data_IF_796828897209
#
_entry.id   IF_796828897209
#
_cell.length_a   1.000
_cell.length_b   1.000
_cell.length_c   1.000
_cell.angle_alpha   90.00
_cell.angle_beta   90.00
_cell.angle_gamma   90.00
#
_symmetry.space_group_name_H-M   'P 1'
#
loop_
_entity.id
_entity.type
_entity.pdbx_description
1 polymer ?
#
# COMPACT_ATOMS: atom_id res chain seq x y z
N UNK A 1 -9.74 -25.12 52.92
CA UNK A 1 -9.13 -25.48 54.37
C UNK A 1 -7.52 -25.83 53.65
N UNK A 2 -6.82 -25.32 54.04
CA UNK A 2 -5.89 -24.03 53.74
C UNK A 2 -4.42 -24.44 53.08
N UNK A 3 -3.73 -23.52 52.91
CA UNK A 3 -3.16 -22.13 53.20
C UNK A 3 -2.19 -21.38 52.37
N UNK A 4 -2.34 -20.21 52.30
CA UNK A 4 -1.60 -19.04 51.82
C UNK A 4 0.02 -19.45 52.02
N UNK A 5 0.95 -18.46 51.17
CA UNK A 5 2.10 -17.92 51.54
C UNK A 5 2.24 -17.00 51.01
N UNK A 6 2.13 -15.78 51.11
CA UNK A 6 2.69 -14.45 50.98
C UNK A 6 4.42 -14.00 51.34
N UNK A 7 5.05 -13.49 50.78
CA UNK A 7 6.38 -13.08 51.50
C UNK A 7 6.45 -11.58 50.77
N UNK A 8 6.10 -11.01 51.34
CA UNK A 8 6.86 -9.60 51.09
C UNK A 8 8.16 -9.77 51.81
N UNK A 9 9.09 -8.41 50.85
CA UNK A 9 10.55 -8.29 51.01
C UNK A 9 10.32 -6.32 51.50
N UNK A 10 10.71 -6.01 52.45
CA UNK A 10 10.78 -4.68 53.18
C UNK A 10 12.06 -4.53 53.03
N UNK A 11 12.99 -4.23 52.99
CA UNK A 11 14.51 -3.18 53.19
C UNK A 11 14.95 -1.64 53.03
N UNK A 12 14.95 -1.17 53.87
CA UNK A 12 15.22 -0.22 54.42
C UNK A 12 16.19 0.78 53.51
N UNK A 13 15.75 2.46 53.93
CA UNK A 13 16.68 2.87 53.55
C UNK A 13 18.23 3.28 53.94
N UNK A 14 18.81 3.85 53.91
CA UNK A 14 20.07 4.24 54.36
C UNK A 14 20.66 5.60 53.71
N UNK A 15 20.88 6.75 54.78
CA UNK A 15 20.87 8.20 54.32
C UNK A 15 22.19 8.14 54.53
N UNK A 16 23.16 8.66 53.30
CA UNK A 16 24.51 8.86 53.71
C UNK A 16 24.22 10.56 53.37
N UNK A 17 25.53 11.11 53.73
CA UNK A 17 25.39 12.85 53.45
C UNK A 17 27.03 12.84 53.27
N UNK A 18 27.25 14.28 52.28
CA UNK A 18 28.32 14.61 52.27
C UNK A 18 28.89 14.47 51.03
N UNK A 19 29.38 15.79 50.31
CA UNK A 19 30.26 15.98 49.30
C UNK A 19 30.30 17.01 48.26
N UNK A 20 29.96 17.97 48.75
CA UNK A 20 30.35 19.31 47.51
C UNK A 20 31.59 18.81 46.58
N UNK A 21 31.10 18.63 45.52
CA UNK A 21 32.12 18.92 44.92
C UNK A 21 32.30 19.58 43.59
N UNK A 22 33.33 20.42 43.40
CA UNK A 22 33.67 21.75 42.83
C UNK A 22 33.00 21.16 40.78
N UNK A 23 32.15 22.11 40.42
CA UNK A 23 31.96 21.93 38.68
C UNK A 23 33.56 22.64 37.94
N UNK A 24 34.34 21.53 37.72
CA UNK A 24 35.33 22.20 36.66
C UNK A 24 34.52 21.93 35.43
N UNK A 25 35.02 23.34 34.83
CA UNK A 25 34.61 23.47 33.36
C UNK A 25 35.51 22.60 32.44
N UNK A 26 34.91 21.84 32.28
CA UNK A 26 35.28 20.88 30.73
C UNK A 26 35.31 22.01 29.44
N UNK A 27 36.38 22.51 28.95
CA UNK A 27 36.47 22.77 27.54
C UNK A 27 35.99 21.97 26.63
N UNK A 28 35.05 21.90 25.53
CA UNK A 28 35.20 21.45 24.47
C UNK A 28 36.15 21.22 23.87
N UNK A 29 36.67 20.36 23.36
CA UNK A 29 38.05 19.85 21.95
C UNK A 29 37.18 20.05 20.68
N UNK A 30 38.04 21.17 20.56
CA UNK A 30 38.30 21.60 19.21
C UNK A 30 38.77 20.78 18.24
N UNK A 31 37.75 19.59 17.47
CA UNK A 31 38.34 18.95 16.46
C UNK A 31 37.20 18.31 15.75
N UNK A 32 36.91 18.30 14.72
CA UNK A 32 35.49 18.08 14.31
C UNK A 32 35.54 16.54 13.49
N UNK A 33 34.61 15.84 14.54
CA UNK A 33 34.34 14.51 14.10
C UNK A 33 32.86 14.64 15.10
N UNK A 34 31.65 14.52 14.18
CA UNK A 34 30.64 14.30 14.84
C UNK A 34 30.77 13.00 14.89
N UNK A 35 30.45 12.38 16.86
CA UNK A 35 30.34 10.90 17.14
C UNK A 35 29.67 10.19 16.08
N UNK A 36 29.73 9.88 15.06
CA UNK A 36 28.57 8.88 14.36
C UNK A 36 27.35 8.33 15.33
N UNK A 37 26.60 8.56 15.32
CA UNK A 37 25.32 7.82 16.45
C UNK A 37 25.42 6.08 14.86
N UNK A 38 26.02 4.95 15.66
CA UNK A 38 25.70 3.74 14.96
C UNK A 38 24.73 3.04 15.27
N UNK A 39 23.84 4.12 14.66
CA UNK A 39 22.20 3.75 14.19
C UNK A 39 22.13 2.27 13.36
N UNK A 40 22.52 0.71 14.18
CA UNK A 40 22.44 -0.54 13.82
C UNK A 40 21.48 0.06 11.99
N UNK A 41 21.38 -0.23 11.18
CA UNK A 41 20.24 0.02 10.01
C UNK A 41 19.33 -0.83 10.18
N UNK A 42 18.04 -0.47 10.49
CA UNK A 42 16.48 -0.85 11.01
C UNK A 42 16.70 -1.21 9.53
N UNK A 43 15.96 -2.88 9.38
CA UNK A 43 15.95 -3.31 7.63
C UNK A 43 14.72 -2.47 6.97
N UNK A 44 14.39 -1.27 7.74
CA UNK A 44 13.07 -0.18 7.27
C UNK A 44 13.56 1.14 6.60
N UNK A 45 14.99 1.47 7.02
CA UNK A 45 15.46 2.82 6.27
C UNK A 45 15.21 2.50 4.29
N UNK A 46 15.05 3.27 4.33
CA UNK A 46 15.07 3.53 2.35
C UNK A 46 16.82 3.24 2.21
N UNK A 47 16.28 1.97 1.36
CA UNK A 47 17.62 1.27 0.55
C UNK A 47 18.62 2.57 0.05
N UNK A 48 19.72 3.26 0.65
CA UNK A 48 20.80 3.67 -0.39
C UNK A 48 21.03 3.47 -1.35
N UNK A 49 19.82 3.50 -2.74
CA UNK A 49 20.38 3.22 -4.22
C UNK A 49 21.22 3.80 -4.27
N UNK A 50 22.37 3.03 -4.75
CA UNK A 50 23.75 4.27 -5.20
C UNK A 50 23.56 4.82 -6.21
N UNK A 51 23.24 6.21 -5.92
CA UNK A 51 23.11 7.14 -7.62
C UNK A 51 24.25 7.16 -7.92
N UNK A 52 24.97 7.54 -8.64
CA UNK A 52 25.94 8.60 -9.11
C UNK A 52 25.73 9.80 -9.22
N UNK A 53 26.05 10.46 -8.66
CA UNK A 53 26.51 12.21 -8.31
C UNK A 53 25.14 12.83 -9.61
N UNK A 54 24.58 13.16 -9.54
CA UNK A 54 23.50 14.20 -10.39
C UNK A 54 22.76 13.51 -11.20
N UNK A 55 22.27 11.60 -11.22
CA UNK A 55 21.18 10.96 -12.05
C UNK A 55 19.87 11.31 -11.00
N UNK A 56 18.75 11.78 -12.45
CA UNK A 56 17.43 12.06 -11.59
C UNK A 56 17.23 10.83 -10.89
N UNK A 57 16.76 10.77 -9.36
CA UNK A 57 15.47 9.51 -9.11
C UNK A 57 14.58 9.42 -9.74
N UNK A 58 14.47 8.41 -10.31
CA UNK A 58 13.75 7.37 -11.05
C UNK A 58 12.47 6.58 -10.00
N UNK A 59 11.39 7.45 -9.38
CA UNK A 59 10.59 6.86 -8.81
C UNK A 59 9.21 7.27 -9.36
N UNK A 60 8.85 7.25 -10.90
CA UNK A 60 7.71 6.56 -11.71
C UNK A 60 7.90 5.64 -12.33
N UNK A 61 6.74 5.00 -12.75
CA UNK A 61 6.97 4.02 -14.04
C UNK A 61 5.42 4.11 -14.59
N UNK A 62 5.50 3.58 -16.17
CA UNK A 62 4.24 3.54 -16.90
C UNK A 62 3.73 2.04 -16.91
N UNK A 63 3.37 2.00 -15.91
CA UNK A 63 2.39 0.70 -15.64
C UNK A 63 1.32 -0.28 -16.94
N UNK A 64 1.04 0.67 -17.25
CA UNK A 64 0.02 0.52 -18.71
C UNK A 64 0.72 0.04 -20.13
N UNK A 65 1.87 0.74 -19.95
CA UNK A 65 2.84 0.35 -21.07
C UNK A 65 3.82 -0.55 -20.67
N UNK A 66 4.12 -1.16 -20.13
CA UNK A 66 5.09 -2.19 -19.76
C UNK A 66 4.63 -3.67 -20.37
N UNK A 67 5.53 -4.77 -20.51
CA UNK A 67 5.32 -6.02 -21.12
C UNK A 67 3.99 -6.64 -20.05
N UNK A 68 2.90 -7.26 -20.63
CA UNK A 68 2.06 -8.02 -20.34
C UNK A 68 2.39 -9.25 -20.36
N UNK A 69 1.89 -10.10 -19.45
CA UNK A 69 1.54 -11.55 -19.45
C UNK A 69 -0.08 -11.96 -19.56
N UNK A 70 -0.46 -12.74 -21.07
CA UNK A 70 -1.90 -12.39 -21.64
C UNK A 70 -1.65 -14.05 -22.30
N UNK A 71 -3.12 -14.10 -21.91
CA UNK A 71 -3.60 -15.39 -22.01
C UNK A 71 -4.76 -15.86 -22.90
N UNK A 72 -5.86 -16.55 -23.32
CA UNK A 72 -7.33 -16.11 -23.47
C UNK A 72 -8.03 -15.44 -22.68
N UNK A 73 -8.39 -15.65 -21.30
CA UNK A 73 -9.05 -15.19 -20.39
C UNK A 73 -8.81 -14.12 -20.06
N UNK A 74 -7.25 -13.20 -20.33
CA UNK A 74 -7.14 -11.76 -20.01
C UNK A 74 -5.49 -11.09 -20.09
N UNK A 75 -5.22 -10.41 -19.64
CA UNK A 75 -3.48 -10.01 -18.99
C UNK A 75 -3.36 -9.35 -17.78
N UNK A 76 -1.85 -9.39 -17.34
CA UNK A 76 -1.90 -8.92 -16.20
C UNK A 76 -0.87 -8.02 -16.65
N UNK A 77 -0.22 -6.52 -16.37
CA UNK A 77 0.84 -6.22 -16.22
C UNK A 77 1.65 -5.73 -14.99
N UNK A 78 2.54 -5.75 -14.28
CA UNK A 78 3.71 -5.49 -13.58
C UNK A 78 4.39 -4.46 -13.46
N UNK A 79 4.65 -4.02 -11.55
CA UNK A 79 5.98 -3.00 -11.75
C UNK A 79 6.06 -3.29 -10.45
N UNK A 80 7.62 -3.63 -10.74
CA UNK A 80 8.31 -4.73 -9.32
C UNK A 80 9.30 -3.36 -9.62
N UNK A 81 10.12 -3.90 -8.66
CA UNK A 81 11.80 -3.71 -8.76
C UNK A 81 12.93 -3.51 -9.29
N UNK A 82 12.21 -4.60 -10.59
CA UNK A 82 12.71 -4.41 -12.02
C UNK A 82 12.62 -2.77 -12.43
N UNK A 83 11.43 -3.00 -12.99
CA UNK A 83 10.79 -1.77 -13.70
C UNK A 83 11.46 -0.10 -12.41
N UNK A 84 10.95 -0.53 -11.39
CA UNK A 84 11.06 0.58 -10.56
C UNK A 84 11.68 0.48 -9.18
N UNK A 85 13.27 0.00 -9.27
CA UNK A 85 14.32 0.12 -8.34
C UNK A 85 14.16 0.30 -7.32
N UNK A 86 13.50 1.74 -6.78
CA UNK A 86 13.27 2.37 -5.47
C UNK A 86 11.77 1.17 -5.00
N UNK A 87 11.19 0.82 -5.40
CA UNK A 87 10.08 0.29 -4.92
C UNK A 87 10.35 -1.17 -4.21
N UNK A 88 11.06 -0.95 -3.28
CA UNK A 88 11.80 -2.26 -2.58
C UNK A 88 10.30 -3.13 -1.89
N UNK A 89 9.91 -2.29 -1.39
CA UNK A 89 8.16 -2.89 -0.71
C UNK A 89 6.94 -2.92 -1.08
N UNK A 90 6.46 -2.27 -1.85
CA UNK A 90 5.24 -2.31 -2.72
C UNK A 90 5.63 -2.65 -4.35
N UNK A 91 4.93 -3.86 -4.87
CA UNK A 91 5.33 -4.20 -6.11
C UNK A 91 3.36 -3.57 -6.48
N UNK A 92 3.78 -2.48 -8.20
CA UNK A 92 1.77 -2.89 -8.19
C UNK A 92 1.69 -3.58 -9.60
N UNK A 93 0.86 -3.90 -9.82
CA UNK A 93 -0.06 -4.79 -11.53
C UNK A 93 -1.36 -3.81 -11.78
N UNK A 94 -1.61 -3.90 -12.95
CA UNK A 94 -2.63 -4.05 -13.49
C UNK A 94 -3.52 -5.22 -14.11
N UNK A 95 -4.54 -5.67 -13.44
CA UNK A 95 -5.02 -7.07 -13.85
C UNK A 95 -6.35 -6.79 -14.65
N UNK A 96 -6.42 -7.56 -16.00
CA UNK A 96 -7.70 -7.34 -16.91
C UNK A 96 -7.70 -8.91 -17.06
N UNK A 97 -9.35 -8.86 -17.05
CA UNK A 97 -10.18 -10.04 -17.20
C UNK A 97 -11.41 -10.08 -18.07
N UNK A 98 -11.15 -10.57 -19.49
CA UNK A 98 -12.10 -10.74 -20.16
C UNK A 98 -13.54 -11.04 -19.76
N UNK A 99 -15.00 -10.77 -20.39
CA UNK A 99 -15.88 -11.13 -20.01
C UNK A 99 -15.94 -13.11 -20.15
N UNK A 100 -16.52 -13.82 -19.34
CA UNK A 100 -16.07 -15.09 -18.94
C UNK A 100 -14.61 -15.49 -18.28
N UNK A 101 -13.76 -14.28 -18.55
CA UNK A 101 -12.69 -14.85 -17.69
C UNK A 101 -12.65 -15.51 -16.75
N UNK A 102 -11.53 -15.52 -15.64
CA UNK A 102 -10.85 -16.17 -14.41
C UNK A 102 -9.64 -16.62 -14.19
N UNK A 103 -9.06 -15.29 -13.36
CA UNK A 103 -7.94 -15.64 -12.86
C UNK A 103 -7.68 -16.93 -11.95
N UNK A 104 -7.21 -18.31 -12.08
CA UNK A 104 -7.04 -19.06 -11.20
C UNK A 104 -7.03 -19.22 -10.31
N UNK A 105 -7.43 -20.65 -9.31
CA UNK A 105 -7.09 -20.54 -7.75
C UNK A 105 -5.27 -20.33 -7.74
N UNK A 106 -5.22 -19.71 -6.75
CA UNK A 106 -3.67 -19.26 -6.54
C UNK A 106 -3.62 -18.84 -5.59
N UNK A 107 -1.99 -18.56 -4.71
CA UNK A 107 -1.88 -17.96 -3.37
C UNK A 107 -0.22 -17.10 -3.77
N UNK A 108 -0.24 -16.04 -2.60
CA UNK A 108 1.17 -15.32 -2.83
C UNK A 108 1.94 -15.39 -1.42
N UNK A 109 3.13 -15.38 -1.76
CA UNK A 109 3.90 -14.90 -0.20
C UNK A 109 3.60 -13.74 -0.10
N UNK A 110 2.75 -12.99 -0.20
CA UNK A 110 2.63 -10.98 -0.58
C UNK A 110 1.07 -11.11 -0.24
N UNK A 111 1.14 -10.31 0.83
CA UNK A 111 -0.60 -9.95 1.01
C UNK A 111 -1.04 -9.08 -0.75
N UNK A 112 -2.08 -9.77 -1.02
CA UNK A 112 -2.44 -8.63 -1.97
C UNK A 112 -3.97 -7.99 -2.07
N UNK A 113 -3.56 -6.67 -2.40
CA UNK A 113 -4.71 -5.49 -2.48
C UNK A 113 -5.18 -5.36 -3.89
N UNK A 114 -6.30 -5.07 -4.27
CA UNK A 114 -7.08 -4.82 -5.34
C UNK A 114 -8.08 -3.79 -5.32
N UNK A 115 -7.98 -2.07 -6.25
CA UNK A 115 -9.13 -1.89 -6.41
C UNK A 115 -9.72 -1.26 -7.74
N UNK A 116 -11.11 -2.19 -7.55
CA UNK A 116 -11.94 -2.46 -9.20
C UNK A 116 -11.88 -0.97 -9.87
N UNK A 117 -11.40 -0.79 -11.41
CA UNK A 117 -11.20 0.34 -11.87
C UNK A 117 -12.65 -0.15 -12.25
N UNK A 118 -12.84 -0.71 -13.22
CA UNK A 118 -14.49 -1.37 -14.23
C UNK A 118 -14.94 -2.76 -14.35
N UNK A 119 -16.12 -2.74 -14.79
CA UNK A 119 -16.96 -3.92 -14.23
C UNK A 119 -17.40 -4.90 -13.24
N UNK A 120 -17.81 -5.62 -13.31
CA UNK A 120 -18.21 -6.67 -11.99
C UNK A 120 -17.08 -8.07 -11.89
N UNK A 121 -16.53 -8.65 -10.48
CA UNK A 121 -16.28 -9.63 -10.48
C UNK A 121 -16.30 -10.27 -9.24
N UNK A 122 -16.54 -11.68 -8.88
CA UNK A 122 -16.53 -11.99 -7.78
C UNK A 122 -15.02 -12.73 -7.49
N UNK A 123 -14.96 -12.28 -6.58
CA UNK A 123 -13.74 -13.33 -5.56
C UNK A 123 -14.03 -14.25 -4.85
N UNK A 124 -13.51 -15.63 -4.71
CA UNK A 124 -13.74 -16.43 -3.74
C UNK A 124 -12.11 -16.50 -2.87
N UNK A 125 -12.28 -16.65 -1.70
CA UNK A 125 -10.99 -16.68 -0.47
C UNK A 125 -11.42 -17.72 0.03
N UNK A 126 -10.14 -18.37 0.28
CA UNK A 126 -10.11 -19.42 1.51
C UNK A 126 -9.00 -19.05 2.21
N UNK A 127 -9.62 -18.83 3.35
CA UNK A 127 -8.46 -18.73 4.84
C UNK A 127 -7.65 -20.11 5.33
N UNK A 128 -6.28 -20.21 6.11
CA UNK A 128 -6.16 -21.16 6.27
C UNK A 128 -6.64 -21.75 7.45
N UNK A 129 -7.78 -21.89 8.06
CA UNK A 129 -8.99 -22.27 8.45
C UNK A 129 -9.92 -23.20 7.96
N UNK A 130 -10.19 -22.48 6.71
CA UNK A 130 -11.02 -23.43 5.92
C UNK A 130 -12.26 -22.65 5.55
N UNK A 131 -12.25 -21.84 5.79
CA UNK A 131 -13.26 -20.97 5.81
C UNK A 131 -12.94 -20.53 4.38
N UNK A 132 -14.35 -20.32 3.69
CA UNK A 132 -15.01 -19.57 2.79
C UNK A 132 -15.86 -18.27 2.40
N UNK A 133 -14.96 -16.87 2.02
CA UNK A 133 -15.78 -15.93 1.03
C UNK A 133 -15.89 -16.29 -0.40
N UNK A 134 -17.27 -15.73 -0.74
CA UNK A 134 -16.95 -15.68 -1.87
C UNK A 134 -18.52 -13.99 -2.09
N UNK A 135 -17.19 -13.18 -2.34
CA UNK A 135 -18.06 -12.17 -2.72
C UNK A 135 -17.75 -11.30 -4.46
N UNK A 136 -19.86 -10.84 -4.21
CA UNK A 136 -19.31 -9.41 -5.42
C UNK A 136 -18.44 -8.60 -5.58
N UNK A 137 -17.97 -7.80 -6.25
CA UNK A 137 -17.20 -6.77 -6.39
C UNK A 137 -17.10 -5.83 -7.46
N UNK A 138 -17.86 -4.46 -7.71
CA UNK A 138 -17.71 -4.05 -8.42
C UNK A 138 -17.16 -2.21 -8.38
N UNK A 139 -17.11 -2.04 -9.44
CA UNK A 139 -16.31 -0.49 -9.66
C UNK A 139 -16.25 0.32 -8.47
N UNK A 140 -15.05 0.95 -7.88
CA UNK A 140 -14.68 1.64 -6.65
C UNK A 140 -14.79 0.59 -5.86
N UNK A 141 -15.27 -0.77 -5.50
CA UNK A 141 -14.66 -1.80 -4.21
C UNK A 141 -13.41 -2.11 -4.32
N UNK A 142 -13.03 -2.49 -3.11
CA UNK A 142 -11.67 -2.97 -2.81
C UNK A 142 -11.54 -4.68 -2.20
N UNK A 143 -10.81 -5.34 -2.79
CA UNK A 143 -10.66 -6.67 -1.84
C UNK A 143 -9.13 -6.68 -1.24
N UNK A 144 -8.81 -7.37 -0.19
CA UNK A 144 -7.42 -7.97 0.36
C UNK A 144 -7.76 -9.24 0.62
N UNK A 145 -5.92 -9.79 0.29
CA UNK A 145 -5.69 -11.06 0.60
C UNK A 145 -4.88 -11.09 1.37
N UNK A 146 -4.95 -11.73 2.69
CA UNK A 146 -3.76 -11.97 3.43
C UNK A 146 -2.97 -12.99 2.48
N UNK A 147 -1.19 -13.17 3.11
CA UNK A 147 -0.56 -13.82 2.81
C UNK A 147 -1.03 -15.23 2.81
N UNK A 148 -0.80 -15.91 1.65
CA UNK A 148 -1.01 -17.27 2.02
C UNK A 148 -2.73 -17.71 2.00
N UNK A 149 -3.44 -16.66 1.47
CA UNK A 149 -4.48 -17.02 1.47
C UNK A 149 -5.31 -17.22 0.08
N UNK A 150 -5.44 -19.10 -0.12
CA UNK A 150 -5.86 -19.11 -1.56
C UNK A 150 -7.27 -18.32 -2.08
N UNK A 151 -6.84 -17.68 -3.08
CA UNK A 151 -8.02 -17.16 -3.71
C UNK A 151 -8.06 -17.20 -5.59
N UNK A 152 -9.28 -16.84 -5.67
CA UNK A 152 -9.74 -16.56 -7.52
C UNK A 152 -10.55 -15.74 -7.83
N UNK A 153 -10.35 -15.01 -8.94
CA UNK A 153 -11.10 -14.01 -9.41
C UNK A 153 -11.66 -14.34 -10.86
N UNK A 154 -13.26 -14.43 -10.96
CA UNK A 154 -13.80 -14.26 -12.45
C UNK A 154 -14.68 -13.00 -12.61
N UNK A 155 -14.80 -12.52 -13.87
CA UNK A 155 -15.71 -11.78 -14.23
C UNK A 155 -17.01 -11.98 -13.52
N UNK A 156 -18.23 -11.30 -13.65
CA UNK A 156 -19.56 -11.10 -13.77
C UNK A 156 -20.37 -10.38 -15.00
N UNK A 157 -21.06 -10.43 -16.13
CA UNK A 157 -21.60 -9.94 -16.73
C UNK A 157 -20.85 -10.06 -17.89
N UNK A 158 -21.46 -9.13 -19.28
CA UNK A 158 -20.50 -9.14 -20.44
C UNK A 158 -19.74 -8.04 -20.68
N UNK A 159 -19.32 -7.55 -19.58
CA UNK A 159 -18.40 -6.89 -19.31
C UNK A 159 -16.56 -7.23 -18.91
N UNK A 160 -15.46 -6.73 -19.24
CA UNK A 160 -14.72 -7.06 -18.54
C UNK A 160 -14.41 -6.46 -17.35
N UNK A 161 -13.55 -7.34 -16.20
CA UNK A 161 -13.60 -6.18 -14.99
C UNK A 161 -11.67 -6.05 -15.43
N UNK A 162 -11.40 -4.94 -14.52
CA UNK A 162 -9.94 -4.62 -14.47
C UNK A 162 -9.79 -4.11 -13.38
N UNK A 163 -8.94 -4.10 -12.81
CA UNK A 163 -8.28 -3.40 -10.88
C UNK A 163 -7.06 -3.26 -10.93
N UNK A 164 -6.70 -2.46 -10.58
CA UNK A 164 -5.20 -1.96 -10.11
C UNK A 164 -5.23 -2.85 -8.65
N UNK A 165 -4.05 -3.52 -8.70
CA UNK A 165 -3.16 -3.98 -7.46
C UNK A 165 -1.84 -3.67 -6.91
N UNK A 166 -1.94 -3.43 -5.45
CA UNK A 166 -0.64 -3.79 -5.09
C UNK A 166 -0.38 -4.84 -3.57
N UNK A 167 1.32 -5.24 -3.83
CA UNK A 167 1.52 -6.25 -2.82
C UNK A 167 2.32 -5.73 -2.62
N UNK A 168 2.63 -5.91 -0.98
CA UNK A 168 3.64 -5.63 0.06
C UNK A 168 5.22 -6.47 -0.10
N UNK A 169 5.20 -6.40 -1.45
CA UNK A 169 6.51 -7.25 -1.70
C UNK A 169 7.05 -6.92 -3.36
N UNK A 170 8.47 -5.44 -2.87
CA UNK A 170 8.38 -5.24 -4.27
C UNK A 170 9.28 -6.07 -5.18
N UNK A 171 9.13 -7.29 -4.31
CA UNK A 171 9.74 -8.60 -5.81
C UNK A 171 8.80 -9.52 -5.74
N UNK A 172 7.37 -9.07 -5.64
CA UNK A 172 6.47 -9.95 -5.97
C UNK A 172 6.22 -10.78 -7.29
N UNK A 173 7.48 -10.15 -8.60
CA UNK A 173 7.49 -10.58 -9.93
C UNK A 173 8.42 -11.59 -9.93
N UNK A 174 9.26 -12.15 -9.11
CA UNK A 174 10.10 -13.08 -8.51
C UNK A 174 9.86 -14.16 -7.72
N UNK A 175 9.13 -13.62 -6.75
CA UNK A 175 8.79 -14.73 -5.60
C UNK A 175 7.03 -14.97 -6.06
N UNK A 176 6.48 -14.90 -6.59
CA UNK A 176 5.20 -14.34 -7.20
C UNK A 176 4.22 -15.40 -6.57
N UNK A 177 3.81 -16.31 -7.78
CA UNK A 177 2.34 -16.86 -7.59
C UNK A 177 2.64 -18.03 -7.73
N UNK A 178 1.42 -18.58 -7.20
CA UNK A 178 1.39 -20.37 -6.90
C UNK A 178 0.02 -20.66 -7.97
N UNK A 179 0.18 -21.27 -8.82
CA UNK A 179 -0.85 -21.32 -9.08
C UNK A 179 -1.45 -22.86 -8.74
N UNK A 180 -2.85 -23.30 -8.82
CA UNK A 180 -3.02 -24.64 -8.21
C UNK A 180 -2.43 -25.57 -9.44
N UNK A 181 -2.79 -25.31 -10.49
CA UNK A 181 -2.39 -26.07 -11.62
C UNK A 181 -1.31 -26.51 -12.33
N UNK A 182 -0.12 -25.50 -11.94
CA UNK A 182 1.34 -25.81 -11.56
C UNK A 182 1.46 -26.69 -10.93
N UNK A 183 1.01 -26.57 -9.52
CA UNK A 183 1.18 -27.11 -8.25
C UNK A 183 0.62 -28.50 -8.39
N UNK A 184 -0.33 -29.22 -9.18
CA UNK A 184 -0.95 -30.04 -9.11
C UNK A 184 -0.28 -30.95 -9.92
N UNK A 185 0.37 -30.18 -11.95
CA UNK A 185 1.09 -30.75 -12.30
C UNK A 185 2.70 -31.22 -12.47
N UNK A 186 2.83 -30.58 -11.48
CA UNK A 186 4.27 -31.07 -10.92
C UNK A 186 4.07 -32.15 -9.74
N UNK A 187 3.30 -32.55 -9.06
CA UNK A 187 2.98 -33.31 -8.00
C UNK A 187 3.12 -35.12 -8.74
N UNK A 188 3.66 -35.78 -7.90
CA UNK A 188 3.41 -37.26 -8.40
C UNK A 188 1.95 -37.51 -8.35
N UNK A 189 1.43 -37.82 -9.63
CA UNK A 189 0.47 -38.38 -9.33
C UNK A 189 -0.37 -39.66 -8.54
N UNK A 190 0.05 -40.56 -8.08
CA UNK A 190 0.12 -41.54 -7.34
C UNK A 190 -0.24 -40.84 -5.80
N UNK A 191 0.67 -39.68 -5.45
CA UNK A 191 0.57 -39.39 -4.06
C UNK A 191 -0.85 -37.97 -4.14
N UNK A 192 -1.00 -37.67 -4.94
CA UNK A 192 -1.78 -36.79 -5.41
C UNK A 192 -3.91 -37.60 -5.47
N UNK A 193 -3.74 -38.74 -6.17
CA UNK A 193 -4.35 -39.40 -6.07
C UNK A 193 -5.30 -39.89 -4.76
N UNK A 194 -3.76 -40.21 -3.87
CA UNK A 194 -4.08 -41.11 -2.43
C UNK A 194 -4.15 -40.11 -1.47
N UNK A 195 -3.79 -38.71 -1.29
CA UNK A 195 -4.75 -37.84 -1.17
C UNK A 195 -5.77 -37.13 -1.10
N UNK A 196 -6.62 -37.06 -2.58
CA UNK A 196 -7.94 -37.17 -2.72
C UNK A 196 -8.84 -38.28 -2.80
N UNK A 197 -8.42 -39.47 -2.68
CA UNK A 197 -9.27 -40.59 -2.75
C UNK A 197 -9.80 -41.04 -3.84
N UNK A 198 -8.80 -40.90 -4.70
CA UNK A 198 -9.51 -41.13 -6.17
C UNK A 198 -8.38 -41.81 -7.10
N UNK A 199 -8.97 -42.31 -8.25
CA UNK A 199 -7.96 -42.99 -9.51
C UNK A 199 -7.05 -41.88 -9.72
N UNK A 200 -5.42 -42.46 -10.28
CA UNK A 200 -4.94 -41.65 -10.99
C UNK A 200 -5.19 -41.34 -12.34
N UNK A 201 -6.18 -41.89 -13.16
CA UNK A 201 -6.96 -41.61 -14.34
C UNK A 201 -7.82 -40.49 -14.14
N UNK A 202 -8.32 -40.16 -13.32
CA UNK A 202 -9.27 -39.35 -12.91
C UNK A 202 -8.25 -37.84 -12.46
N UNK A 203 -7.44 -37.91 -13.02
CA UNK A 203 -6.10 -36.65 -12.72
C UNK A 203 -5.65 -36.54 -14.17
N UNK A 204 -5.90 -37.47 -15.10
CA UNK A 204 -5.21 -37.39 -16.34
C UNK A 204 -5.38 -36.14 -17.16
N UNK A 205 -6.95 -35.57 -17.02
CA UNK A 205 -7.17 -33.92 -17.56
C UNK A 205 -7.00 -32.96 -16.98
N UNK A 206 -6.22 -33.15 -15.83
CA UNK A 206 -5.91 -31.56 -14.79
C UNK A 206 -4.80 -31.22 -15.68
N UNK A 207 -5.07 -29.74 -16.14
CA UNK A 207 -4.12 -28.80 -17.30
C UNK A 207 -2.49 -29.17 -16.51
N UNK A 208 -1.55 -29.48 -17.19
CA UNK A 208 0.09 -29.22 -17.26
C UNK A 208 0.64 -27.97 -17.28
N UNK A 209 1.00 -27.49 -16.03
CA UNK A 209 1.43 -26.25 -16.15
C UNK A 209 0.49 -24.57 -15.81
N UNK A 210 0.79 -23.58 -15.28
CA UNK A 210 -0.17 -22.54 -14.91
C UNK A 210 -1.13 -22.38 -16.21
N UNK A 211 -2.63 -22.36 -15.40
CA UNK A 211 -3.32 -21.81 -16.46
C UNK A 211 -3.76 -20.06 -16.53
N UNK A 212 -3.18 -19.34 -15.64
CA UNK A 212 -3.17 -18.30 -15.30
C UNK A 212 -4.58 -17.89 -14.88
N UNK A 213 -5.10 -17.17 -16.69
CA UNK A 213 -6.05 -16.43 -16.90
C UNK A 213 -7.09 -17.42 -18.21
N UNK A 214 -8.16 -18.11 -16.74
CA UNK A 214 -8.58 -18.81 -17.92
C UNK A 214 -9.50 -18.57 -19.06
N UNK A 215 -10.27 -19.06 -19.97
CA UNK A 215 -11.15 -18.36 -20.72
C UNK A 215 -12.90 -19.34 -20.21
N UNK A 216 -13.69 -18.84 -19.83
CA UNK A 216 -15.01 -19.73 -19.82
C UNK A 216 -16.01 -19.67 -20.22
N UNK A 217 -17.31 -19.72 -20.23
CA UNK A 217 -18.95 -19.58 -20.19
C UNK A 217 -18.76 -17.97 -19.34
N UNK A 218 -19.71 -17.35 -19.56
CA UNK A 218 -20.01 -15.76 -19.20
C UNK A 218 -20.68 -15.93 -18.06
N UNK A 219 -20.44 -15.19 -16.90
CA UNK A 219 -21.33 -15.70 -15.84
C UNK A 219 -22.13 -14.58 -15.52
N UNK A 220 -23.97 -14.45 -15.34
CA UNK A 220 -24.80 -13.46 -15.40
C UNK A 220 -24.59 -12.56 -14.17
N UNK A 221 -24.26 -11.42 -14.16
CA UNK A 221 -24.61 -10.81 -12.48
C UNK A 221 -25.10 -11.38 -11.28
N UNK A 222 -27.04 -12.03 -12.38
CA UNK A 222 -28.07 -12.62 -11.27
C UNK A 222 -27.68 -13.68 -11.36
N UNK A 223 -26.62 -14.46 -12.31
CA UNK A 223 -26.89 -16.07 -12.04
C UNK A 223 -26.67 -16.31 -10.72
N UNK A 224 -27.06 -18.34 -10.67
CA UNK A 224 -26.82 -18.76 -9.89
C UNK A 224 -25.67 -18.26 -9.19
N UNK A 225 -24.47 -18.56 -9.84
CA UNK A 225 -22.95 -18.60 -9.18
C UNK A 225 -22.84 -17.07 -8.48
N UNK A 226 -23.54 -16.04 -9.17
CA UNK A 226 -23.43 -14.77 -8.69
C UNK A 226 -24.23 -14.45 -7.40
N UNK A 227 -25.33 -15.14 -7.67
CA UNK A 227 -26.18 -15.28 -6.42
C UNK A 227 -25.80 -16.25 -4.69
N UNK A 228 -24.45 -17.26 -5.19
CA UNK A 228 -24.36 -18.01 -4.77
C UNK A 228 -22.97 -17.58 -3.49
N UNK A 229 -22.95 -15.86 -3.84
CA UNK A 229 -21.96 -15.20 -2.65
C UNK A 229 -22.44 -15.14 -1.26
N UNK A 230 -21.09 -16.40 -0.92
CA UNK A 230 -21.05 -16.50 0.90
C UNK A 230 -20.36 -15.27 2.03
N UNK A 231 -20.94 -14.18 2.06
CA UNK A 231 -20.32 -13.38 2.89
C UNK A 231 -19.82 -13.87 4.19
N UNK A 232 -18.68 -12.91 4.93
CA UNK A 232 -18.24 -13.44 5.79
C UNK A 232 -18.59 -12.28 6.87
N UNK A 233 -18.47 -12.35 8.21
CA UNK A 233 -18.45 -10.99 8.82
C UNK A 233 -17.73 -9.87 8.50
N UNK A 234 -18.28 -8.72 8.55
CA UNK A 234 -17.72 -7.24 8.11
C UNK A 234 -16.01 -7.46 8.88
N UNK A 235 -15.55 -8.07 9.61
CA UNK A 235 -14.48 -8.13 10.73
C UNK A 235 -13.52 -8.88 10.13
N UNK A 236 -14.05 -9.70 9.25
CA UNK A 236 -13.09 -11.15 8.35
C UNK A 236 -13.39 -10.83 6.84
N UNK A 237 -14.09 -10.19 6.45
CA UNK A 237 -14.29 -9.80 4.65
C UNK A 237 -13.07 -9.45 4.13
N UNK A 238 -12.92 -10.03 2.88
CA UNK A 238 -11.78 -9.65 2.35
C UNK A 238 -12.07 -8.78 1.18
N UNK A 239 -13.51 -8.20 1.51
CA UNK A 239 -13.88 -7.09 0.47
C UNK A 239 -14.16 -5.85 1.12
N UNK A 240 -14.49 -4.80 0.53
CA UNK A 240 -15.04 -3.38 1.22
C UNK A 240 -15.12 -2.36 0.02
N UNK A 241 -16.62 -1.89 0.38
CA UNK A 241 -17.19 -0.87 -0.14
C UNK A 241 -16.44 0.93 0.09
N UNK A 242 -15.34 0.89 -0.80
CA UNK A 242 -15.12 2.23 -0.23
C UNK A 242 -15.38 3.49 -0.84
N UNK A 243 -16.72 3.50 -1.52
CA UNK A 243 -16.98 4.89 -2.11
C UNK A 243 -18.58 4.50 -1.42
N UNK A 244 -18.57 3.71 -1.03
CA UNK A 244 -20.07 3.35 -0.23
C UNK A 244 -19.77 4.32 1.13
N UNK A 245 -18.69 4.58 1.76
CA UNK A 245 -18.19 6.13 3.18
C UNK A 245 -18.03 6.94 2.56
N UNK A 246 -18.00 7.85 3.75
CA UNK A 246 -17.67 8.97 3.17
C UNK A 246 -16.30 9.53 3.25
N UNK A 247 -16.04 10.31 2.43
CA UNK A 247 -14.37 10.65 2.40
C UNK A 247 -13.68 11.11 3.85
N UNK A 248 -12.73 10.82 4.27
CA UNK A 248 -11.90 10.80 5.40
C UNK A 248 -11.53 12.39 5.56
N UNK A 249 -11.57 13.52 4.59
CA UNK A 249 -11.37 14.71 4.35
C UNK A 249 -11.95 14.93 2.80
N UNK A 250 -12.27 16.84 2.97
CA UNK A 250 -13.32 17.30 1.75
C UNK A 250 -13.12 18.75 2.17
N UNK A 251 -12.63 19.24 0.61
CA UNK A 251 -12.35 20.33 1.00
C UNK A 251 -13.35 21.34 -0.52
N UNK A 252 -12.94 22.43 -0.72
CA UNK A 252 -13.19 22.80 -1.94
C UNK A 252 -12.36 22.55 -2.91
N UNK A 253 -11.62 22.16 -2.83
CA UNK A 253 -10.33 21.50 -3.79
C UNK A 253 -10.18 19.96 -3.65
N UNK A 254 -11.49 19.20 -3.66
CA UNK A 254 -11.31 17.69 -3.59
C UNK A 254 -11.73 16.99 -2.15
N UNK A 255 -11.39 15.50 -2.58
CA UNK A 255 -11.69 14.54 -1.43
C UNK A 255 -10.72 13.56 -1.39
N UNK A 256 -10.36 13.01 0.08
CA UNK A 256 -9.86 11.90 -0.08
C UNK A 256 -10.46 10.74 0.81
N UNK A 257 -10.20 9.57 -0.01
CA UNK A 257 -11.30 8.24 0.73
C UNK A 257 -9.88 7.65 1.49
N UNK A 258 -10.06 6.82 2.66
CA UNK A 258 -9.18 5.85 3.51
C UNK A 258 -10.13 4.79 4.31
N UNK A 259 -9.02 4.23 3.71
CA UNK A 259 -9.41 2.75 4.42
C UNK A 259 -8.39 1.92 4.63
N UNK A 260 -8.56 2.17 6.56
CA UNK A 260 -7.08 1.14 7.35
C UNK A 260 -7.77 -0.04 8.21
N UNK A 261 -6.70 -0.76 8.57
CA UNK A 261 -7.05 -1.86 9.05
C UNK A 261 -8.42 -1.92 9.94
N UNK A 262 -8.77 -0.13 10.82
CA UNK A 262 -9.72 0.21 11.49
C UNK A 262 -10.77 -0.09 10.69
N UNK A 263 -11.12 0.14 9.70
CA UNK A 263 -12.29 0.38 8.93
C UNK A 263 -12.78 -1.02 7.67
N UNK A 264 -11.16 -1.68 7.64
CA UNK A 264 -11.10 -3.22 6.50
C UNK A 264 -9.62 -3.87 7.50
N UNK A 265 -10.48 -4.54 8.64
CA UNK A 265 -9.70 -5.02 9.52
C UNK A 265 -8.75 -6.33 8.44
N UNK A 266 -8.94 -7.22 7.97
CA UNK A 266 -8.41 -7.79 7.49
C UNK A 266 -6.93 -7.62 6.62
N UNK A 267 -6.96 -6.28 5.96
CA UNK A 267 -5.52 -5.31 5.48
C UNK A 267 -4.97 -4.64 6.81
N UNK A 268 -4.35 -5.67 7.16
CA UNK A 268 -3.13 -5.30 8.39
C UNK A 268 -1.83 -4.81 7.86
N UNK A 269 -1.38 -5.12 6.34
CA UNK A 269 -0.13 -4.42 5.44
C UNK A 269 -0.01 -3.76 4.70
N UNK A 270 -1.30 -3.51 4.15
CA UNK A 270 -1.95 -2.29 3.03
C UNK A 270 -2.68 -1.19 3.32
N UNK A 271 -2.78 -0.07 3.45
CA UNK A 271 -3.92 0.56 3.67
C UNK A 271 -4.26 1.93 2.11
N UNK A 272 -5.25 1.93 2.08
CA UNK A 272 -5.72 2.72 0.84
C UNK A 272 -5.95 3.89 1.13
N UNK A 273 -5.40 4.79 -0.27
CA UNK A 273 -6.37 5.48 -0.05
C UNK A 273 -6.52 6.05 -1.60
N UNK A 274 -7.31 6.60 -1.69
CA UNK A 274 -8.23 7.32 -3.16
C UNK A 274 -8.15 8.92 -3.08
N UNK A 275 -7.62 9.30 -3.87
CA UNK A 275 -7.36 11.23 -3.63
C UNK A 275 -8.31 11.30 -5.12
N UNK A 276 -9.21 12.43 -5.03
CA UNK A 276 -9.86 13.33 -5.63
C UNK A 276 -9.48 14.90 -5.26
N UNK A 277 -9.11 15.37 -6.91
CA UNK A 277 -8.60 16.69 -6.86
C UNK A 277 -9.37 17.11 -7.71
N UNK A 278 -9.79 18.80 -7.87
CA UNK A 278 -10.10 19.87 -8.80
C UNK A 278 -8.91 20.44 -9.94
N UNK A 279 -9.44 20.71 -10.80
CA UNK A 279 -8.25 21.81 -11.84
C UNK A 279 -7.05 22.79 -10.76
N UNK A 280 -6.14 22.25 -10.25
CA UNK A 280 -4.93 23.22 -9.82
C UNK A 280 -5.20 22.70 -8.62
N UNK A 281 -5.94 21.93 -7.87
CA UNK A 281 -5.88 21.83 -6.28
C UNK A 281 -4.84 20.80 -5.87
N UNK A 282 -4.21 20.69 -5.15
CA UNK A 282 -3.48 20.13 -4.56
C UNK A 282 -3.53 19.23 -2.86
N UNK A 283 -2.97 18.50 -2.83
CA UNK A 283 -2.93 17.42 -1.54
C UNK A 283 -1.70 17.94 -0.75
N UNK A 284 -1.68 18.89 0.30
CA UNK A 284 -0.18 19.74 0.09
C UNK A 284 1.01 19.42 0.42
N UNK A 285 2.11 19.95 1.03
CA UNK A 285 3.25 18.90 1.47
C UNK A 285 3.21 18.26 2.81
N UNK A 286 3.56 16.78 2.09
CA UNK A 286 3.27 16.41 3.77
C UNK A 286 4.16 15.07 3.31
N UNK A 287 4.54 14.07 4.39
CA UNK A 287 5.06 13.12 4.64
C UNK A 287 4.38 11.90 5.44
N UNK A 288 4.69 10.55 5.04
CA UNK A 288 4.46 9.36 5.91
C UNK A 288 5.62 8.58 6.97
N UNK A 289 5.52 8.63 8.34
CA UNK A 289 6.64 8.32 9.18
C UNK A 289 6.36 7.03 9.19
N UNK A 290 5.77 6.29 8.90
CA UNK A 290 5.30 4.79 9.33
C UNK A 290 5.35 4.06 7.93
N UNK A 291 4.73 4.62 6.85
CA UNK A 291 4.97 3.42 5.60
C UNK A 291 5.59 4.77 4.52
N UNK A 292 5.81 3.54 3.61
CA UNK A 292 6.09 3.88 1.97
C UNK A 292 4.97 4.08 1.25
N UNK A 293 4.99 4.85 -0.05
CA UNK A 293 3.48 4.97 -0.56
C UNK A 293 3.80 4.50 -1.90
N UNK A 294 2.91 4.19 -2.70
CA UNK A 294 2.78 4.11 -3.66
C UNK A 294 1.70 4.05 -4.61
N UNK A 295 1.82 5.01 -5.58
CA UNK A 295 0.43 5.77 -6.41
C UNK A 295 0.27 4.74 -7.45
N UNK A 296 -1.03 4.97 -8.53
CA UNK A 296 -1.33 5.00 -9.48
C UNK A 296 -2.60 5.81 -10.01
N UNK A 297 -2.51 6.67 -11.79
CA UNK A 297 -3.17 7.76 -11.83
C UNK A 297 -4.47 7.10 -12.41
N UNK A 298 -5.36 6.99 -11.95
CA UNK A 298 -6.77 6.61 -12.80
C UNK A 298 -7.56 7.38 -13.85
N UNK A 299 -7.05 8.96 -13.75
CA UNK A 299 -7.81 9.27 -14.56
C UNK A 299 -7.31 11.16 -14.01
N UNK A 300 -6.67 11.87 -15.15
CA UNK A 300 -6.12 13.56 -14.94
C UNK A 300 -5.10 13.12 -15.38
N UNK A 301 -4.44 14.46 -14.82
CA UNK A 301 -2.94 14.26 -15.20
C UNK A 301 -3.11 15.00 -13.38
N UNK A 302 -1.62 14.76 -12.95
CA UNK A 302 -0.47 15.15 -11.47
C UNK A 302 0.68 15.46 -11.59
N UNK A 303 0.99 16.23 -10.75
CA UNK A 303 2.15 16.62 -10.81
C UNK A 303 2.59 15.83 -9.07
N UNK A 304 3.88 15.15 -9.23
CA UNK A 304 4.04 14.72 -7.53
C UNK A 304 5.50 15.64 -7.64
N UNK A 305 5.81 15.91 -6.42
CA UNK A 305 7.15 16.74 -6.04
C UNK A 305 7.45 15.75 -4.82
N UNK A 306 8.82 14.99 -4.97
CA UNK A 306 9.04 14.37 -3.51
C UNK A 306 10.57 15.08 -3.24
N UNK A 307 10.48 14.85 -2.07
CA UNK A 307 11.65 15.62 -1.08
C UNK A 307 12.64 14.48 -0.52
N UNK A 308 13.86 14.42 -0.57
CA UNK A 308 14.22 13.20 0.52
C UNK A 308 15.64 13.72 0.64
N UNK A 309 16.38 12.81 1.14
CA UNK A 309 17.95 13.03 2.33
C UNK A 309 18.50 13.85 1.18
N UNK A 310 19.83 14.23 1.38
CA UNK A 310 21.02 14.79 0.85
C UNK A 310 20.39 15.80 -0.63
N UNK A 311 19.44 16.77 -0.49
CA UNK A 311 18.81 17.63 -0.85
C UNK A 311 18.18 17.28 -1.98
N UNK A 312 18.02 16.12 -2.01
CA UNK A 312 16.91 15.32 -3.65
C UNK A 312 15.94 15.73 -3.83
N UNK A 313 15.53 16.68 -4.29
CA UNK A 313 14.38 16.84 -5.10
C UNK A 313 13.99 15.83 -6.29
N UNK A 314 12.96 15.36 -6.50
CA UNK A 314 12.78 15.07 -7.89
C UNK A 314 11.07 15.10 -8.35
N UNK A 315 10.99 15.70 -9.34
CA UNK A 315 9.52 16.21 -10.02
C UNK A 315 9.15 15.28 -10.65
N UNK A 316 7.85 14.85 -11.09
CA UNK A 316 7.72 14.44 -12.58
C UNK A 316 5.85 14.70 -12.09
N UNK A 317 5.62 14.61 -14.05
CA UNK A 317 4.10 14.51 -14.37
C UNK A 317 3.32 13.31 -14.43
N UNK A 318 2.31 12.52 -13.92
CA UNK A 318 1.84 11.38 -14.45
C UNK A 318 0.59 11.93 -14.72
N UNK A 319 0.22 10.77 -16.10
CA UNK A 319 -0.92 10.75 -16.74
C UNK A 319 -1.84 9.30 -16.40
N UNK A 320 -2.77 8.71 -16.45
CA UNK A 320 -3.70 7.54 -16.44
C UNK A 320 -2.35 6.48 -17.13
N UNK A 321 -2.65 5.31 -16.77
CA UNK A 321 -1.83 4.13 -15.97
C UNK A 321 -0.34 4.00 -15.49
N UNK A 322 -0.19 5.20 -15.47
CA UNK A 322 1.50 5.75 -14.65
C UNK A 322 1.46 5.44 -13.38
N UNK A 323 2.58 5.16 -12.68
CA UNK A 323 2.72 4.72 -11.04
C UNK A 323 4.28 5.89 -10.69
N UNK A 324 3.77 6.04 -9.39
CA UNK A 324 4.77 6.96 -8.45
C UNK A 324 5.14 5.71 -7.09
N UNK A 325 6.24 5.74 -6.82
CA UNK A 325 6.58 5.40 -5.54
C UNK A 325 7.48 6.61 -4.84
N UNK A 326 6.73 6.59 -3.31
CA UNK A 326 7.28 7.44 -2.42
C UNK A 326 7.83 6.86 -1.26
N UNK A 327 9.31 6.67 -1.28
CA UNK A 327 9.60 6.09 0.34
C UNK A 327 9.56 6.63 1.66
N UNK A 328 9.39 6.12 2.15
CA UNK A 328 8.82 6.83 3.33
C UNK A 328 9.79 7.49 3.98
N UNK A 329 8.93 8.28 5.01
CA UNK A 329 9.86 9.66 5.71
C UNK A 329 10.05 11.15 4.48
N UNK A 330 9.69 10.73 3.22
CA UNK A 330 10.18 11.40 2.06
C UNK A 330 8.77 12.38 2.02
N UNK A 331 9.40 13.75 1.96
CA UNK A 331 8.17 15.12 1.93
C UNK A 331 7.93 14.61 0.53
N UNK A 332 6.66 14.84 0.29
CA UNK A 332 5.52 15.20 -1.35
C UNK A 332 4.25 15.69 -0.98
N UNK A 333 4.24 16.32 -2.34
CA UNK A 333 2.62 16.42 -2.77
C UNK A 333 2.62 16.21 -3.84
N UNK A 334 0.76 16.29 -4.00
CA UNK A 334 0.26 15.45 -5.27
C UNK A 334 -0.51 16.92 -5.51
N UNK A 335 -0.33 16.92 -7.23
CA UNK A 335 -0.90 18.62 -7.74
C UNK A 335 -1.66 18.18 -8.77
N UNK A 336 -3.01 18.32 -9.00
CA UNK A 336 -3.66 18.40 -10.15
C UNK A 336 -3.26 19.57 -11.46
N UNK A 337 -2.51 19.20 -12.68
CA UNK A 337 -1.95 19.84 -13.16
C UNK A 337 -2.71 20.07 -14.59
N UNK A 338 -3.89 19.10 -15.01
CA UNK A 338 -4.79 18.87 -15.96
C UNK A 338 -6.09 19.89 -15.35
N UNK A 339 -6.96 20.28 -16.60
CA UNK A 339 -8.16 21.04 -16.41
C UNK A 339 -9.07 20.56 -16.22
N UNK A 340 -9.40 19.05 -16.28
CA UNK A 340 -10.55 18.28 -15.44
C UNK A 340 -10.05 17.46 -14.19
N UNK A 341 -10.64 16.98 -13.86
CA UNK A 341 -10.75 16.29 -12.02
C UNK A 341 -9.39 14.91 -12.23
N UNK A 342 -8.62 14.91 -11.52
CA UNK A 342 -7.21 14.01 -11.39
C UNK A 342 -8.26 13.23 -10.10
N UNK A 343 -7.99 11.59 -10.14
CA UNK A 343 -7.69 10.72 -9.67
C UNK A 343 -6.62 9.53 -9.21
N UNK A 344 -6.19 9.83 -7.94
CA UNK A 344 -5.09 8.91 -8.04
C UNK A 344 -5.36 7.88 -6.55
N UNK A 345 -5.11 6.68 -7.09
CA UNK A 345 -5.30 5.80 -6.06
C UNK A 345 -4.42 5.44 -5.34
N UNK A 346 -3.57 5.32 -3.84
CA UNK A 346 -2.27 5.38 -3.28
C UNK A 346 -2.66 4.15 -2.73
N UNK A 347 -1.49 3.50 -2.26
CA UNK A 347 -1.12 2.40 -1.35
C UNK A 347 -0.59 2.64 -0.52
N UNK A 348 -0.53 2.36 0.81
CA UNK A 348 1.13 2.64 2.07
C UNK A 348 1.18 1.04 2.57
N UNK A 349 2.02 0.67 2.81
CA UNK A 349 2.55 -0.13 3.50
C UNK A 349 2.57 -0.52 4.57
N UNK A 350 1.21 -0.02 5.53
CA UNK A 350 1.16 -0.30 6.85
C UNK A 350 -0.74 -0.59 7.12
N UNK A 351 -1.02 -1.07 8.24
CA UNK A 351 -2.15 -0.81 8.64
C UNK A 351 -2.92 -0.01 9.00
N UNK A 352 -2.49 1.26 9.30
CA UNK A 352 -2.55 2.79 9.89
C UNK A 352 -2.35 4.02 8.91
N UNK A 353 -2.84 4.62 8.49
CA UNK A 353 -2.36 5.98 7.90
C UNK A 353 -2.04 6.96 9.20
N UNK A 354 -0.96 7.10 8.83
CA UNK A 354 -0.10 8.30 9.21
C UNK A 354 0.16 9.52 8.43
N UNK A 355 0.06 10.68 8.68
CA UNK A 355 0.03 11.72 8.03
C UNK A 355 0.88 12.94 8.69
N UNK A 356 1.73 13.45 8.26
CA UNK A 356 2.51 14.89 8.98
C UNK A 356 2.46 15.58 8.01
N UNK A 357 2.12 16.94 8.01
CA UNK A 357 1.77 18.05 7.22
C UNK A 357 2.65 18.92 7.70
N UNK A 358 3.60 19.53 6.74
CA UNK A 358 4.04 20.77 6.38
C UNK A 358 3.53 21.71 7.44
N UNK A 359 2.36 22.35 6.84
CA UNK A 359 1.67 23.48 7.32
C UNK A 359 1.72 23.54 8.49
N UNK A 360 0.53 22.04 9.54
CA UNK A 360 0.49 21.57 10.58
C UNK A 360 1.84 21.94 11.56
N UNK A 361 2.90 21.48 10.87
CA UNK A 361 4.09 21.13 11.67
C UNK A 361 4.60 22.78 11.92
N UNK A 362 4.48 23.44 10.75
CA UNK A 362 5.14 24.95 10.60
C UNK A 362 3.79 26.41 11.73
N UNK A 363 2.82 26.04 11.72
CA UNK A 363 2.05 26.86 11.52
C UNK A 363 1.83 26.40 13.57
N UNK A 364 2.32 25.58 14.28
CA UNK A 364 2.08 24.88 15.70
C UNK A 364 3.79 24.73 15.96
N UNK A 365 4.62 25.31 15.58
CA UNK A 365 6.14 25.65 16.12
C UNK A 365 6.06 26.48 16.80
N UNK A 366 6.97 27.00 17.69
CA UNK A 366 7.54 28.15 18.31
C UNK A 366 8.16 29.31 17.46
N UNK A 367 7.15 30.65 17.49
CA UNK A 367 7.66 31.39 16.52
C UNK A 367 8.99 31.63 16.42
N UNK A 368 9.87 32.20 17.92
CA UNK A 368 10.93 32.33 17.93
C UNK A 368 11.95 31.30 17.06
N UNK A 369 11.79 29.76 16.95
CA UNK A 369 12.15 28.54 16.40
C UNK A 369 11.97 29.12 15.24
N UNK A 370 10.89 29.59 14.53
CA UNK A 370 10.38 29.67 13.16
C UNK A 370 11.15 30.93 12.55
N UNK A 371 11.17 31.88 13.04
CA UNK A 371 11.87 32.80 12.99
C UNK A 371 13.39 32.85 12.60
N UNK A 372 14.25 31.69 13.62
CA UNK A 372 15.57 31.66 13.65
C UNK A 372 15.64 30.86 12.49
N UNK A 373 15.21 29.71 12.33
CA UNK A 373 15.15 28.46 11.17
C UNK A 373 14.64 29.30 9.81
N UNK A 374 13.98 30.56 9.66
CA UNK A 374 14.13 30.93 8.19
C UNK A 374 14.80 32.87 8.23
N UNK A 375 15.68 32.47 9.19
CA UNK A 375 16.11 33.90 9.07
C UNK A 375 14.90 35.04 9.23
N UNK A 376 13.68 35.14 9.14
CA UNK A 376 12.68 36.38 9.60
C UNK A 376 12.52 36.85 11.02
N UNK A 377 12.05 38.06 10.97
CA UNK A 377 11.44 38.51 12.27
C UNK A 377 10.01 37.68 12.63
N UNK A 378 9.64 37.87 13.87
CA UNK A 378 8.74 36.92 14.33
C UNK A 378 7.47 37.27 14.13
N UNK A 379 7.23 38.82 13.74
CA UNK A 379 5.80 39.26 13.19
C UNK A 379 6.04 38.92 12.05
N UNK A 380 6.82 38.22 10.88
CA UNK A 380 6.52 37.78 9.55
C UNK A 380 6.27 36.14 9.48
N UNK A 381 6.77 35.88 10.72
CA UNK A 381 6.69 34.43 10.89
C UNK A 381 5.30 33.97 11.60
N UNK A 382 4.40 35.26 12.15
CA UNK A 382 3.39 34.94 12.80
C UNK A 382 2.30 34.74 12.10
N UNK A 383 2.67 35.50 10.70
CA UNK A 383 1.45 34.57 9.25
C UNK A 383 1.02 32.96 9.36
N UNK A 384 1.97 32.82 9.66
CA UNK A 384 1.86 31.01 9.78
C UNK A 384 1.29 30.41 10.98
N UNK A 385 -0.39 30.83 10.92
CA UNK A 385 -1.54 30.54 11.71
C UNK A 385 -2.43 29.95 11.05
N UNK A 386 -3.35 29.21 11.97
CA UNK A 386 -4.31 28.85 11.69
C UNK A 386 -4.45 27.68 11.02
N UNK A 387 -5.58 26.78 11.05
CA UNK A 387 -5.50 25.48 10.02
C UNK A 387 -5.55 25.35 8.52
N UNK A 388 -5.49 24.51 8.01
CA UNK A 388 -5.55 24.86 6.32
C UNK A 388 -6.42 22.77 6.00
N UNK A 389 -6.43 23.11 5.42
CA UNK A 389 -7.31 21.48 4.75
C UNK A 389 -6.21 20.88 4.25
N UNK A 390 -6.33 19.39 4.70
CA UNK A 390 -5.26 18.28 3.71
C UNK A 390 -5.38 18.33 2.50
N UNK A 391 -6.45 18.78 1.58
CA UNK A 391 -6.66 19.39 -0.04
C UNK A 391 -6.49 20.62 0.03
N UNK A 392 -5.99 21.36 -0.56
CA UNK A 392 -6.12 23.21 -1.05
C UNK A 392 -6.48 23.47 -2.51
N UNK A 393 -7.46 23.66 -2.41
CA UNK A 393 -7.91 24.61 -3.93
C UNK A 393 -6.91 25.70 -4.14
N UNK A 394 -7.04 25.24 -5.48
CA UNK A 394 -6.86 26.32 -6.40
C UNK A 394 -7.35 28.10 -6.66
N UNK A 395 -6.20 28.74 -6.05
CA UNK A 395 -5.83 30.00 -5.99
C UNK A 395 -6.79 31.23 -7.33
#
# INVERSE_FOLDING_TARGET
MPDTNRRLFIGALALGAGGLASAKSLAAPSDGHAAGYDVAPSSNFMPLIPRKSGEPLKFTAALDKGPSKATSGGWARDTTTRQLPIATDIAGAHLFINSGGAREMHWHNSAEWGFVLGGHCQVTVVDPAGEVEVANIAAGDLWYFPRGHGHAIQTLGDEPCHAVLAFDDGLYGEHGTFGISDWMSRFDTAELAQAFGVDEAWLANIPKGETYIMQGPVIPRDGAQARAARALDPARSHRYRLLAHRPRASSPGGSIHIATAREFPVATTLTTMLLKLKPGAMHQPHWHANASEWHYVVKGRTKITLFGIDKLVAVAELGPGETAYIPRGCGHSVKNVGDGECEVVGVLNASDYQESNLWDWISKAPRHLLANNFGMAEDRVARFAGQRPTIVAAK
#
